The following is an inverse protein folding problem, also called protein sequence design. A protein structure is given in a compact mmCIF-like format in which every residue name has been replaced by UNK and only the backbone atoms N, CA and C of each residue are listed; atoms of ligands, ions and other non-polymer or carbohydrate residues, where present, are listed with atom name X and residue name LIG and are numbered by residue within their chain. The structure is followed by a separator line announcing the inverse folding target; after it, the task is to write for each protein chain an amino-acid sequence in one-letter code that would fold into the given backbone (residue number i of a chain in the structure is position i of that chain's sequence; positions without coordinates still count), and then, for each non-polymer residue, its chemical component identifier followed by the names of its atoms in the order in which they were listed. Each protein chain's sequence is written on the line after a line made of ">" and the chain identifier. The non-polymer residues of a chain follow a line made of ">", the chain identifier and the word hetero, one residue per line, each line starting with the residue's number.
data_IF_000986497437
#
_entry.id   IF_000986497437
#
_cell.length_a   1.000
_cell.length_b   1.000
_cell.length_c   1.000
_cell.angle_alpha   90.00
_cell.angle_beta   90.00
_cell.angle_gamma   90.00
#
_symmetry.space_group_name_H-M   'P 1'
#
loop_
_entity.id
_entity.type
_entity.pdbx_description
1 polymer ?
#
# COMPACT_ATOMS: atom_id res chain seq x y z
N UNK A 1 8.51 5.95 -36.06
CA UNK A 1 7.83 6.35 -35.05
C UNK A 1 7.55 5.14 -33.48
N UNK A 2 8.51 4.93 -32.28
CA UNK A 2 8.99 3.91 -31.91
C UNK A 2 7.89 4.72 -30.43
N UNK A 3 6.87 3.47 -30.62
CA UNK A 3 5.64 4.16 -29.43
C UNK A 3 6.76 3.73 -28.14
N UNK A 4 6.90 4.32 -27.54
CA UNK A 4 7.36 4.19 -26.65
C UNK A 4 6.64 3.42 -25.30
N UNK A 5 6.87 2.42 -25.43
CA UNK A 5 5.97 1.35 -24.74
C UNK A 5 5.50 1.40 -22.99
N UNK A 6 4.51 1.90 -22.39
CA UNK A 6 4.58 2.36 -21.23
C UNK A 6 4.75 0.70 -20.38
N UNK A 7 5.38 0.91 -18.98
CA UNK A 7 5.66 -0.05 -18.14
C UNK A 7 4.74 -0.17 -16.92
N UNK A 8 4.70 -1.38 -16.78
CA UNK A 8 3.30 -1.52 -15.41
C UNK A 8 4.62 -1.98 -14.27
N UNK A 9 4.26 -1.56 -12.46
CA UNK A 9 4.75 -1.01 -11.50
C UNK A 9 5.82 -2.52 -11.23
N UNK A 10 5.63 -3.61 -11.83
CA UNK A 10 6.47 -5.04 -11.72
C UNK A 10 7.31 -4.85 -12.60
N UNK A 11 7.73 -4.09 -13.75
CA UNK A 11 8.40 -3.96 -14.85
C UNK A 11 9.67 -2.57 -14.11
N UNK A 12 9.12 -2.27 -13.08
CA UNK A 12 10.41 -0.68 -12.78
C UNK A 12 10.46 -0.82 -11.36
N UNK A 13 12.21 -0.60 -10.87
CA UNK A 13 12.37 -0.71 -9.32
C UNK A 13 12.71 0.13 -9.05
N UNK A 14 13.21 0.82 -7.78
CA UNK A 14 12.90 2.06 -7.21
C UNK A 14 14.24 1.86 -6.34
N UNK A 15 15.01 2.80 -5.66
CA UNK A 15 15.82 2.95 -4.26
C UNK A 15 15.28 4.42 -3.99
N UNK A 16 13.92 5.22 -3.38
CA UNK A 16 14.46 5.66 -2.31
C UNK A 16 15.25 6.16 -1.28
N UNK A 17 16.43 7.48 -0.96
CA UNK A 17 17.08 7.82 -0.08
C UNK A 17 15.82 8.27 1.05
N UNK A 18 16.78 8.36 2.10
CA UNK A 18 16.31 8.32 3.42
C UNK A 18 15.43 9.72 3.66
N UNK A 19 15.61 10.66 2.63
CA UNK A 19 14.68 11.76 2.89
C UNK A 19 13.17 11.42 2.18
N UNK A 20 12.70 11.06 1.15
CA UNK A 20 12.36 10.48 0.38
C UNK A 20 10.97 9.41 0.70
N UNK A 21 11.27 8.85 2.36
CA UNK A 21 10.10 7.67 2.90
C UNK A 21 8.89 7.49 2.25
N UNK A 22 8.41 9.00 2.32
CA UNK A 22 6.45 9.55 1.67
C UNK A 22 6.61 8.89 0.38
N UNK A 23 7.18 9.16 -0.28
CA UNK A 23 7.26 8.77 -1.90
C UNK A 23 7.23 7.49 -2.09
N UNK A 24 8.88 6.87 -1.23
CA UNK A 24 8.79 5.26 -1.37
C UNK A 24 7.44 4.85 -1.09
N UNK A 25 7.11 5.23 0.07
CA UNK A 25 5.84 4.38 0.60
C UNK A 25 4.22 4.64 -0.48
N UNK A 26 4.08 5.78 -1.04
CA UNK A 26 3.38 5.94 -1.91
C UNK A 26 3.54 5.13 -3.46
N UNK A 27 4.66 5.15 -3.74
CA UNK A 27 5.34 4.00 -4.59
C UNK A 27 5.16 3.22 -4.71
N UNK A 28 4.83 2.44 -3.53
CA UNK A 28 4.34 0.95 -3.12
C UNK A 28 3.03 0.72 -3.25
N UNK A 29 2.34 1.65 -2.64
CA UNK A 29 0.93 1.87 -2.69
C UNK A 29 0.47 1.63 -4.10
N UNK A 30 0.80 2.38 -5.08
CA UNK A 30 0.66 1.88 -7.05
C UNK A 30 1.47 0.18 -7.20
N UNK A 31 2.07 -0.56 -6.09
CA UNK A 31 2.37 -1.41 -6.88
C UNK A 31 4.22 -1.59 -7.33
N UNK A 32 4.72 -0.62 -6.88
CA UNK A 32 5.70 -0.22 -7.44
C UNK A 32 6.97 -0.71 -6.38
N UNK A 33 7.83 -1.84 -6.70
CA UNK A 33 9.18 -2.10 -5.98
C UNK A 33 9.69 -1.18 -5.75
N UNK A 34 9.76 -0.75 -4.27
CA UNK A 34 10.52 0.68 -4.24
C UNK A 34 11.50 0.46 -2.63
N UNK A 35 12.60 -0.01 -2.63
CA UNK A 35 13.76 0.03 -1.52
C UNK A 35 13.53 1.59 -0.82
N UNK A 36 13.22 1.55 0.82
CA UNK A 36 13.64 2.68 1.08
C UNK A 36 14.60 2.83 2.33
N UNK A 37 15.60 3.76 2.21
CA UNK A 37 17.14 3.79 2.72
C UNK A 37 16.46 4.14 4.38
N UNK A 38 17.38 3.58 5.36
CA UNK A 38 16.88 3.73 6.66
C UNK A 38 17.30 5.53 6.81
N UNK A 39 16.70 5.95 7.91
CA UNK A 39 17.14 7.28 8.72
C UNK A 39 18.21 7.59 8.92
N UNK A 40 19.16 6.68 8.95
CA UNK A 40 20.55 6.19 9.32
C UNK A 40 21.68 6.11 8.47
N UNK A 41 20.71 5.77 6.99
CA UNK A 41 22.07 5.11 6.54
C UNK A 41 22.37 6.29 5.57
N UNK A 42 23.74 5.83 4.56
CA UNK A 42 24.44 6.82 4.00
C UNK A 42 23.44 7.05 2.95
N UNK A 43 23.02 8.28 2.39
CA UNK A 43 22.63 8.38 1.14
C UNK A 43 23.47 7.32 -0.35
N UNK A 44 24.36 7.56 -0.32
CA UNK A 44 25.42 6.44 -1.03
C UNK A 44 25.15 4.78 -1.49
N UNK A 45 24.61 4.74 -0.06
CA UNK A 45 24.02 3.51 0.14
C UNK A 45 22.88 3.05 -1.16
N UNK A 46 22.23 4.14 -1.74
CA UNK A 46 20.98 3.82 -2.74
C UNK A 46 21.90 3.20 -4.21
N UNK A 47 23.63 3.61 -4.38
CA UNK A 47 24.31 3.33 -4.92
C UNK A 47 24.01 1.44 -4.96
N UNK A 48 24.51 0.79 -4.06
CA UNK A 48 24.39 -0.20 -4.01
C UNK A 48 23.03 -1.53 -4.34
N UNK A 49 21.92 -0.53 -3.99
CA UNK A 49 20.89 -1.17 -4.56
C UNK A 49 20.50 -0.90 -6.38
N UNK A 50 20.69 -0.07 -6.61
CA UNK A 50 20.95 0.22 -7.81
C UNK A 50 21.57 -0.70 -9.01
N UNK A 51 23.07 -0.55 -8.40
CA UNK A 51 23.61 -2.15 -9.12
C UNK A 51 22.82 -2.96 -9.42
N UNK A 52 23.37 -3.85 -8.01
CA UNK A 52 22.64 -4.82 -7.57
C UNK A 52 20.94 -5.55 -8.75
N UNK A 53 20.10 -4.46 -8.45
CA UNK A 53 18.62 -4.78 -8.87
C UNK A 53 18.50 -4.32 -10.40
N UNK A 54 19.23 -3.56 -10.42
CA UNK A 54 19.09 -2.30 -11.50
C UNK A 54 17.61 -1.73 -11.47
N UNK A 55 17.69 -0.83 -10.21
CA UNK A 55 16.84 -0.09 -9.33
C UNK A 55 17.51 1.27 -10.18
N UNK A 56 16.43 2.57 -10.20
CA UNK A 56 16.34 3.95 -10.70
C UNK A 56 15.82 4.31 -8.52
N UNK A 57 17.14 5.28 -8.73
CA UNK A 57 17.31 6.21 -7.50
C UNK A 57 16.71 7.10 -7.35
N UNK A 58 15.92 7.24 -6.32
CA UNK A 58 15.54 8.92 -6.12
C UNK A 58 15.64 9.51 -5.22
N UNK A 59 16.33 10.47 -5.22
CA UNK A 59 17.23 11.32 -4.21
C UNK A 59 16.53 13.10 -4.53
N UNK A 60 17.28 13.98 -3.63
CA UNK A 60 16.53 15.40 -4.19
C UNK A 60 17.91 16.22 -2.97
N UNK A 61 18.03 17.62 -3.55
CA UNK A 61 18.71 18.03 -3.18
C UNK A 61 20.73 18.42 -3.21
N UNK A 62 21.76 18.37 -2.00
CA UNK A 62 22.75 18.24 -2.81
C UNK A 62 23.18 16.63 -2.66
N UNK A 63 22.44 15.39 -2.14
CA UNK A 63 22.65 13.79 -2.09
C UNK A 63 22.46 13.66 -3.88
N UNK A 64 21.03 14.35 -4.32
CA UNK A 64 21.03 14.20 -5.49
C UNK A 64 22.27 14.29 -7.02
N UNK A 65 23.20 15.25 -6.46
CA UNK A 65 24.19 15.38 -7.47
C UNK A 65 25.26 15.12 -7.21
N UNK A 66 25.11 14.20 -5.74
CA UNK A 66 26.50 13.21 -5.87
C UNK A 66 26.34 12.15 -6.54
N UNK A 67 24.65 11.49 -6.24
CA UNK A 67 23.82 10.37 -6.92
C UNK A 67 23.84 10.22 -8.19
N UNK A 68 23.80 11.18 -8.83
CA UNK A 68 23.20 11.39 -10.06
C UNK A 68 24.99 11.30 -11.02
N UNK A 69 26.60 11.54 -10.32
CA UNK A 69 27.55 11.71 -10.79
C UNK A 69 28.16 9.87 -10.49
N UNK A 70 27.15 9.44 -9.76
CA UNK A 70 28.45 8.19 -9.28
C UNK A 70 27.22 7.30 -9.95
N UNK A 71 26.32 7.66 -10.93
CA UNK A 71 25.00 6.40 -11.45
C UNK A 71 25.00 6.52 -12.92
N UNK A 72 25.17 5.82 -13.76
CA UNK A 72 24.60 5.12 -15.34
C UNK A 72 23.16 6.98 -15.85
N UNK A 73 23.26 7.59 -16.63
CA UNK A 73 22.55 8.42 -17.19
C UNK A 73 21.38 8.00 -17.24
N UNK A 74 20.51 8.32 -16.51
CA UNK A 74 18.67 8.11 -16.34
C UNK A 74 18.30 6.81 -15.49
N UNK A 75 19.46 6.98 -14.39
CA UNK A 75 19.43 5.83 -13.29
C UNK A 75 19.33 6.56 -12.60
N UNK A 76 19.02 7.80 -12.16
CA UNK A 76 19.04 8.88 -11.13
C UNK A 76 18.24 9.90 -11.62
N UNK A 77 17.08 10.11 -10.46
CA UNK A 77 16.06 10.82 -10.56
C UNK A 77 15.67 11.99 -9.43
N UNK A 78 15.75 13.35 -9.56
CA UNK A 78 14.94 14.35 -9.00
C UNK A 78 13.64 14.41 -8.52
N UNK A 79 12.54 14.15 -7.72
CA UNK A 79 11.55 14.23 -7.90
C UNK A 79 10.95 15.86 -7.46
N UNK A 80 10.09 16.62 -7.57
CA UNK A 80 9.70 17.85 -7.42
C UNK A 80 9.39 18.32 -5.58
N UNK A 81 9.25 19.89 -5.44
CA UNK A 81 9.20 19.65 -4.22
C UNK A 81 7.71 20.04 -3.50
N UNK A 82 7.32 18.54 -3.85
CA UNK A 82 5.54 18.21 -3.86
C UNK A 82 5.53 17.67 -2.65
N UNK A 83 4.07 17.10 -2.25
CA UNK A 83 3.88 16.20 -1.54
C UNK A 83 3.76 15.03 -1.93
N UNK A 84 4.42 13.86 -1.06
CA UNK A 84 4.70 12.37 -1.36
C UNK A 84 3.75 12.24 -2.36
N UNK A 85 2.37 12.13 -2.42
CA UNK A 85 1.74 11.97 -3.65
C UNK A 85 1.99 12.58 -4.75
N UNK A 86 2.11 14.02 -4.73
CA UNK A 86 2.61 14.44 -6.00
C UNK A 86 3.33 14.20 -6.75
N UNK A 87 4.77 13.77 -5.81
CA UNK A 87 5.88 13.37 -6.43
C UNK A 87 5.78 11.81 -7.02
N UNK A 88 4.85 10.90 -6.52
CA UNK A 88 4.61 9.53 -6.58
C UNK A 88 4.11 9.89 -7.80
N UNK A 89 3.27 10.64 -8.54
CA UNK A 89 2.44 11.00 -9.67
C UNK A 89 3.47 11.45 -10.38
N UNK A 90 4.20 12.27 -10.30
CA UNK A 90 5.21 12.69 -11.04
C UNK A 90 6.42 11.61 -11.46
N UNK A 91 6.53 11.11 -10.59
CA UNK A 91 7.83 10.04 -11.14
C UNK A 91 6.82 8.60 -11.66
N UNK A 92 5.33 8.39 -11.67
CA UNK A 92 4.81 7.67 -12.51
C UNK A 92 4.82 8.31 -13.85
N UNK A 93 4.51 9.44 -14.03
CA UNK A 93 4.59 9.91 -15.13
C UNK A 93 5.58 10.20 -16.16
N UNK A 94 6.83 10.35 -15.34
CA UNK A 94 7.99 10.13 -15.92
C UNK A 94 8.84 9.09 -16.68
N UNK A 95 8.15 7.94 -15.80
CA UNK A 95 8.59 7.07 -16.04
C UNK A 95 7.59 6.00 -17.54
N UNK A 96 6.68 6.92 -17.53
CA UNK A 96 5.26 6.78 -18.27
C UNK A 96 4.96 4.99 -17.89
N UNK A 97 4.73 4.92 -16.35
CA UNK A 97 3.94 3.70 -15.89
C UNK A 97 2.76 3.46 -15.49
N UNK A 98 2.28 2.70 -16.32
CA UNK A 98 0.68 2.44 -16.24
C UNK A 98 0.52 1.73 -14.70
N UNK A 99 -0.35 2.14 -14.11
CA UNK A 99 -0.54 1.84 -12.81
C UNK A 99 -2.10 1.51 -13.42
N UNK A 100 -2.58 0.22 -13.18
CA UNK A 100 -4.11 -0.44 -12.94
C UNK A 100 -4.76 -0.67 -11.87
N UNK A 101 -6.09 -0.67 -11.64
CA UNK A 101 -6.40 -1.02 -10.61
C UNK A 101 -5.72 -2.39 -9.72
N UNK A 102 -5.28 -3.48 -10.47
CA UNK A 102 -5.13 -4.72 -9.76
C UNK A 102 -3.70 -4.52 -9.01
N UNK A 103 -2.44 -3.40 -9.46
CA UNK A 103 -1.22 -3.10 -9.31
C UNK A 103 -1.51 -2.67 -7.72
N UNK A 104 -2.57 -1.33 -7.25
CA UNK A 104 -2.90 -0.93 -6.36
C UNK A 104 -3.11 -1.68 -4.76
N UNK A 105 -2.11 -1.55 -3.50
CA UNK A 105 -1.49 -2.46 -2.97
C UNK A 105 -1.11 -4.09 -2.97
N UNK A 106 -0.88 -4.34 -4.70
CA UNK A 106 0.14 -5.50 -4.75
C UNK A 106 1.50 -5.33 -3.99
N UNK A 107 1.52 -4.62 -3.47
CA UNK A 107 3.26 -4.28 -3.09
C UNK A 107 3.13 -3.76 -1.30
N UNK A 108 3.62 -4.72 -0.36
CA UNK A 108 3.47 -4.33 0.93
C UNK A 108 4.18 -2.68 1.32
N UNK A 109 3.45 -2.12 1.99
CA UNK A 109 3.86 -0.35 2.13
C UNK A 109 5.51 -0.16 3.10
N UNK A 110 5.28 -1.67 3.60
CA UNK A 110 6.33 -1.41 5.02
C UNK A 110 7.57 -2.46 4.80
N UNK A 111 7.33 -3.69 4.04
CA UNK A 111 8.50 -4.60 3.64
C UNK A 111 9.14 -4.70 1.91
N UNK A 112 8.24 -3.81 1.47
CA UNK A 112 8.36 -4.22 0.18
C UNK A 112 7.76 -5.31 -0.64
N UNK A 113 7.66 -6.44 0.22
CA UNK A 113 7.12 -7.68 -0.18
C UNK A 113 5.62 -7.65 -0.90
N UNK A 114 5.48 -8.12 -1.75
CA UNK A 114 4.65 -9.18 -3.44
C UNK A 114 3.68 -9.65 -2.91
N UNK A 115 3.32 -10.91 -1.69
CA UNK A 115 3.02 -11.89 -1.88
C UNK A 115 2.19 -11.83 -0.03
N UNK A 116 1.44 -11.92 -0.40
CA UNK A 116 -0.17 -11.96 0.40
C UNK A 116 -1.02 -12.95 0.69
N UNK A 117 -1.29 -13.58 2.05
CA UNK A 117 -2.30 -14.60 2.26
C UNK A 117 -3.78 -14.01 2.29
N UNK A 118 -4.89 -14.31 1.46
CA UNK A 118 -6.06 -13.96 1.53
C UNK A 118 -6.86 -14.42 2.75
N UNK A 119 -7.48 -14.06 3.92
CA UNK A 119 -8.12 -14.77 5.11
C UNK A 119 -9.51 -14.01 4.65
N UNK A 120 -10.27 -14.92 5.28
CA UNK A 120 -11.95 -14.29 5.39
C UNK A 120 -11.75 -13.40 7.16
N UNK A 121 -12.50 -12.30 6.93
CA UNK A 121 -12.93 -11.61 8.40
C UNK A 121 -13.18 -12.30 10.04
N UNK A 122 -13.45 -13.07 9.59
CA UNK A 122 -13.90 -14.02 11.22
C UNK A 122 -12.58 -14.40 11.49
N UNK A 123 -11.77 -15.10 10.55
CA UNK A 123 -9.94 -15.16 11.38
C UNK A 123 -9.46 -14.22 11.98
N UNK A 124 -9.59 -12.79 11.44
CA UNK A 124 -8.48 -11.63 12.21
C UNK A 124 -9.15 -11.37 13.22
N UNK A 125 -10.53 -11.07 13.36
CA UNK A 125 -11.72 -11.35 14.66
C UNK A 125 -11.81 -11.95 15.37
N UNK A 126 -11.68 -13.56 14.91
CA UNK A 126 -11.30 -14.41 16.30
C UNK A 126 -9.72 -14.11 17.23
N UNK A 127 -8.57 -13.87 15.80
CA UNK A 127 -7.23 -13.62 16.47
C UNK A 127 -7.10 -12.32 17.12
N UNK A 128 -7.82 -11.49 17.36
CA UNK A 128 -7.82 -10.21 17.51
C UNK A 128 -9.00 -10.30 19.16
N UNK A 129 -10.01 -10.86 19.09
CA UNK A 129 -10.79 -11.28 20.52
C UNK A 129 -9.95 -12.03 21.24
N UNK A 130 -9.37 -13.12 21.11
CA UNK A 130 -8.47 -13.66 21.69
C UNK A 130 -7.39 -13.30 21.72
N UNK A 131 -6.67 -12.51 21.63
CA UNK A 131 -5.15 -11.59 21.44
C UNK A 131 -5.21 -10.75 22.48
N UNK A 132 -6.36 -10.08 22.80
CA UNK A 132 -6.89 -8.81 23.13
C UNK A 132 -7.85 -9.28 24.18
N UNK A 133 -8.03 -10.85 24.64
CA UNK A 133 -9.13 -10.72 25.39
C UNK A 133 -10.01 -10.43 25.58
N UNK A 134 -11.11 -9.85 24.32
CA UNK A 134 -12.22 -9.74 24.50
C UNK A 134 -13.22 -10.76 24.19
N UNK A 135 -14.29 -10.47 25.45
CA UNK A 135 -15.53 -11.15 26.04
C UNK A 135 -16.64 -11.88 25.28
N UNK A 136 -17.18 -12.74 25.12
CA UNK A 136 -18.29 -13.24 24.56
C UNK A 136 -19.64 -12.12 25.43
N UNK A 137 -19.78 -11.26 26.42
CA UNK A 137 -20.61 -10.14 26.40
C UNK A 137 -20.42 -8.97 26.01
N UNK A 138 -19.21 -9.06 25.05
CA UNK A 138 -18.47 -7.58 24.73
C UNK A 138 -18.62 -7.65 23.45
N UNK A 139 -18.82 -8.98 22.66
CA UNK A 139 -19.04 -8.95 21.54
C UNK A 139 -20.51 -9.82 20.88
N UNK A 140 -20.69 -9.56 19.48
CA UNK A 140 -21.79 -10.11 18.96
C UNK A 140 -21.48 -11.37 18.25
N UNK A 141 -20.02 -12.03 17.96
CA UNK A 141 -20.03 -12.97 17.78
C UNK A 141 -18.99 -14.45 18.65
N UNK A 142 -19.57 -14.78 20.18
CA UNK A 142 -18.72 -15.42 20.89
C UNK A 142 -18.22 -16.50 20.28
N UNK A 143 -18.91 -17.18 19.22
CA UNK A 143 -18.77 -18.43 18.61
C UNK A 143 -16.82 -18.05 18.14
N UNK A 144 -16.45 -17.15 18.21
CA UNK A 144 -15.15 -16.75 17.20
C UNK A 144 -14.13 -17.05 18.36
N UNK A 145 -14.43 -17.35 19.67
CA UNK A 145 -13.12 -17.14 20.62
C UNK A 145 -12.78 -19.04 20.72
N UNK A 146 -13.56 -19.84 19.48
CA UNK A 146 -13.46 -20.92 19.29
C UNK A 146 -12.98 -21.31 17.97
N UNK A 147 -12.55 -20.36 17.17
CA UNK A 147 -12.35 -20.55 15.83
C UNK A 147 -11.05 -21.02 15.53
N UNK A 148 -10.80 -21.88 14.38
CA UNK A 148 -9.85 -22.64 14.37
C UNK A 148 -9.10 -22.27 12.51
N UNK A 149 -8.04 -21.58 12.62
CA UNK A 149 -7.55 -21.14 10.99
C UNK A 149 -6.77 -22.22 10.51
N UNK A 150 -6.80 -22.78 9.33
CA UNK A 150 -5.78 -23.35 8.71
C UNK A 150 -4.55 -22.07 8.05
N UNK A 151 -4.62 -21.07 8.19
CA UNK A 151 -3.49 -20.11 7.73
C UNK A 151 -3.00 -19.40 9.13
N UNK A 152 -3.75 -19.18 10.26
CA UNK A 152 -3.05 -18.76 11.56
C UNK A 152 -2.79 -19.89 12.70
N UNK A 153 -1.92 -19.79 12.90
CA UNK A 153 -2.11 -20.11 14.47
C UNK A 153 -2.09 -18.73 15.45
N UNK A 154 -3.93 -19.64 15.98
CA UNK A 154 -4.34 -18.48 16.85
C UNK A 154 -4.06 -18.17 18.42
N UNK A 155 -2.97 -19.13 18.76
CA UNK A 155 -1.98 -19.38 20.24
C UNK A 155 -0.94 -18.09 20.10
N UNK A 156 -0.16 -18.26 18.84
CA UNK A 156 1.26 -17.97 18.68
C UNK A 156 1.06 -16.49 17.22
N UNK A 157 -0.37 -16.26 17.20
CA UNK A 157 -0.17 -15.19 16.06
C UNK A 157 0.44 -15.20 14.99
N UNK A 158 0.69 -16.63 14.34
CA UNK A 158 1.55 -16.42 13.18
C UNK A 158 0.79 -17.26 11.91
N UNK A 159 1.68 -17.01 11.19
CA UNK A 159 1.32 -17.94 9.96
C UNK A 159 1.74 -19.24 9.72
N UNK A 160 0.65 -19.95 9.76
CA UNK A 160 1.33 -21.40 9.79
C UNK A 160 2.37 -21.97 9.26
N UNK A 161 2.48 -21.18 7.72
CA UNK A 161 3.29 -22.03 6.32
C UNK A 161 4.68 -20.82 6.79
N UNK A 162 4.58 -19.91 6.60
CA UNK A 162 5.64 -19.20 7.03
C UNK A 162 6.59 -19.12 8.52
N UNK A 163 5.53 -19.32 9.38
CA UNK A 163 6.34 -18.65 10.95
C UNK A 163 5.75 -17.50 11.50
N UNK A 164 5.78 -16.31 10.02
CA UNK A 164 6.13 -15.05 10.60
C UNK A 164 4.37 -14.68 11.45
N UNK A 165 5.23 -14.15 12.06
CA UNK A 165 4.33 -13.04 13.29
C UNK A 165 3.10 -12.02 12.48
N UNK A 166 1.86 -12.47 12.65
CA UNK A 166 0.75 -11.01 12.49
C UNK A 166 1.15 -9.68 12.89
N UNK A 167 1.01 -8.85 12.65
CA UNK A 167 1.10 -7.00 12.94
C UNK A 167 -0.42 -6.52 13.36
N UNK A 168 -1.00 -6.82 14.43
CA UNK A 168 -2.48 -6.24 14.32
C UNK A 168 -2.29 -4.81 14.79
N UNK A 169 -1.39 -3.70 14.59
CA UNK A 169 -1.02 -2.75 15.12
C UNK A 169 -1.84 -1.70 13.96
N UNK A 170 -3.04 -1.18 14.68
CA UNK A 170 -3.81 -0.37 13.92
C UNK A 170 -5.18 -0.72 13.42
N UNK A 171 -5.57 -2.31 13.64
CA UNK A 171 -7.05 -2.87 14.29
C UNK A 171 -7.33 -2.31 15.49
N UNK A 172 -8.73 -1.96 15.34
CA UNK A 172 -9.50 -1.94 16.48
C UNK A 172 -11.09 -2.48 16.75
N UNK A 173 -11.32 -2.68 17.62
CA UNK A 173 -12.97 -3.35 17.48
C UNK A 173 -13.59 -2.12 17.18
N UNK A 174 -13.41 -1.27 16.76
CA UNK A 174 -14.56 -0.34 16.02
C UNK A 174 -14.16 -0.53 14.29
N UNK A 175 -13.01 -0.85 13.84
CA UNK A 175 -13.27 -1.41 12.25
C UNK A 175 -12.69 -2.93 12.06
N UNK A 176 -12.39 -3.58 13.07
CA UNK A 176 -12.52 -5.25 12.59
C UNK A 176 -13.70 -5.68 12.15
N UNK A 177 -14.75 -5.24 12.44
CA UNK A 177 -16.01 -6.19 11.78
C UNK A 177 -16.89 -5.56 10.49
N UNK A 178 -16.04 -4.57 9.72
CA UNK A 178 -16.01 -3.91 8.60
C UNK A 178 -16.08 -4.62 7.12
N UNK A 179 -15.31 -5.61 7.37
CA UNK A 179 -14.59 -6.31 6.45
C UNK A 179 -14.32 -7.82 5.99
N UNK A 180 -14.87 -8.37 5.01
CA UNK A 180 -15.09 -9.80 4.97
C UNK A 180 -13.83 -10.17 4.23
N UNK A 181 -12.91 -9.89 4.03
CA UNK A 181 -11.51 -10.04 3.65
C UNK A 181 -10.17 -9.47 4.13
N UNK A 182 -9.22 -10.06 4.55
CA UNK A 182 -8.06 -9.81 4.89
C UNK A 182 -6.69 -9.92 3.89
N UNK A 183 -6.23 -9.07 3.95
CA UNK A 183 -4.88 -9.36 3.12
C UNK A 183 -3.23 -9.46 4.11
N UNK A 184 -2.64 -10.97 4.69
CA UNK A 184 -1.45 -10.38 5.45
C UNK A 184 -0.37 -10.29 4.50
N UNK A 185 0.91 -9.50 4.58
CA UNK A 185 1.93 -10.22 3.77
C UNK A 185 3.22 -11.00 4.75
N UNK A 186 3.73 -11.74 3.56
CA UNK A 186 3.56 -13.26 4.53
C UNK A 186 5.43 -13.05 4.58
N UNK A 187 5.81 -11.87 4.02
CA UNK A 187 6.75 -11.70 4.58
C UNK A 187 7.15 -10.64 6.01
N UNK A 188 6.18 -9.86 6.32
CA UNK A 188 5.84 -9.23 7.45
C UNK A 188 5.30 -9.59 8.80
N UNK A 189 4.35 -9.99 7.97
CA UNK A 189 2.83 -10.33 8.78
C UNK A 189 2.03 -9.02 8.81
N UNK A 190 2.27 -7.80 7.94
CA UNK A 190 1.78 -6.62 7.95
C UNK A 190 0.41 -7.07 7.62
N UNK A 191 -0.77 -6.49 8.85
CA UNK A 191 -2.19 -7.07 7.93
C UNK A 191 -2.79 -5.89 7.43
N UNK A 192 -3.94 -5.91 5.87
CA UNK A 192 -4.23 -5.24 5.30
C UNK A 192 -5.48 -5.11 5.38
N UNK A 193 -6.38 -4.39 4.76
CA UNK A 193 -8.04 -4.85 4.62
C UNK A 193 -8.53 -3.64 3.30
N UNK A 194 -9.44 -3.77 2.68
CA UNK A 194 -10.14 -3.37 1.53
C UNK A 194 -11.19 -1.89 2.33
N UNK A 195 -10.50 -1.12 3.31
CA UNK A 195 -11.39 -0.55 4.17
C UNK A 195 -11.87 0.71 3.17
N UNK A 196 -12.65 1.65 3.54
CA UNK A 196 -13.50 3.01 2.77
C UNK A 196 -12.20 3.90 2.86
N UNK A 197 -10.89 3.48 3.44
CA UNK A 197 -10.03 4.46 2.97
C UNK A 197 -8.56 3.34 1.99
N UNK A 198 -9.34 2.61 1.87
CA UNK A 198 -8.46 1.86 0.74
C UNK A 198 -9.47 2.45 -0.57
N UNK A 199 -11.04 2.14 -0.52
CA UNK A 199 -11.59 2.35 -1.84
C UNK A 199 -11.22 4.17 -1.98
N UNK A 200 -10.98 5.03 -1.09
CA UNK A 200 -10.76 6.51 -1.49
C UNK A 200 -9.47 6.69 -1.96
N UNK A 201 -8.46 5.68 -1.09
CA UNK A 201 -7.02 5.92 -1.72
C UNK A 201 -6.74 5.57 -3.29
N UNK A 202 -7.08 4.73 -3.49
CA UNK A 202 -7.35 3.69 -4.82
C UNK A 202 -8.23 4.86 -5.93
N UNK A 203 -9.15 5.01 -5.59
CA UNK A 203 -10.13 5.98 -6.26
C UNK A 203 -9.19 7.45 -6.57
N UNK A 204 -8.56 8.15 -5.67
CA UNK A 204 -7.92 9.49 -5.85
C UNK A 204 -6.47 9.07 -6.28
N UNK A 205 -6.24 7.64 -6.44
CA UNK A 205 -5.21 7.41 -7.07
C UNK A 205 -5.53 7.10 -8.36
N UNK A 206 -6.47 6.26 -8.70
CA UNK A 206 -6.65 6.28 -10.02
C UNK A 206 -7.57 7.44 -10.81
N UNK A 207 -7.67 8.56 -10.29
CA UNK A 207 -8.73 10.02 -10.53
C UNK A 207 -7.28 10.81 -11.26
N UNK A 208 -6.28 10.71 -10.08
CA UNK A 208 -4.87 11.47 -10.38
C UNK A 208 -4.37 10.60 -11.44
N UNK A 209 -4.19 9.66 -11.67
CA UNK A 209 -3.49 8.85 -12.75
C UNK A 209 -4.21 9.30 -13.72
N UNK A 210 -5.30 9.10 -14.02
CA UNK A 210 -6.16 9.51 -15.01
C UNK A 210 -6.17 11.00 -15.44
N UNK A 211 -5.39 12.21 -15.33
CA UNK A 211 -5.26 13.42 -15.14
C UNK A 211 -4.40 13.52 -16.70
N UNK A 212 -4.14 12.18 -17.37
CA UNK A 212 -3.08 12.54 -18.57
C UNK A 212 -4.33 12.19 -19.84
N UNK A 213 -4.93 13.28 -20.37
CA UNK A 213 -5.41 13.06 -21.68
C UNK A 213 -4.87 11.75 -22.99
N UNK A 214 -6.04 11.19 -23.35
CA UNK A 214 -5.99 9.90 -23.97
C UNK A 214 -5.51 8.48 -23.75
N UNK A 215 -6.85 7.88 -23.28
CA UNK A 215 -7.35 6.61 -23.72
C UNK A 215 -8.93 5.94 -22.97
N UNK A 216 -9.82 5.47 -24.10
CA UNK A 216 -10.88 5.31 -23.29
C UNK A 216 -10.99 4.04 -21.93
N UNK A 217 -12.32 4.23 -21.55
CA UNK A 217 -12.39 3.51 -20.47
C UNK A 217 -11.97 2.93 -18.99
N UNK A 218 -12.36 3.64 -17.85
CA UNK A 218 -13.14 3.39 -17.32
C UNK A 218 -14.58 4.33 -16.84
N UNK A 219 -15.94 3.81 -17.65
CA UNK A 219 -16.70 4.21 -17.17
C UNK A 219 -17.17 3.65 -15.77
N UNK A 220 -17.15 3.64 -14.55
CA UNK A 220 -17.71 3.58 -13.34
C UNK A 220 -19.48 3.38 -13.54
N UNK A 221 -19.86 2.09 -13.97
CA UNK A 221 -21.30 2.01 -13.81
C UNK A 221 -21.37 2.35 -12.51
N UNK A 222 -22.00 3.52 -12.39
CA UNK A 222 -23.19 3.49 -11.14
C UNK A 222 -23.37 2.10 -9.91
N UNK A 223 -23.08 2.05 -8.61
CA UNK A 223 -23.69 1.88 -7.42
C UNK A 223 -24.74 2.86 -7.25
N UNK A 224 -25.89 3.12 -7.93
CA UNK A 224 -26.81 3.85 -7.69
C UNK A 224 -26.99 3.97 -6.34
N UNK A 225 -27.64 4.90 -5.44
CA UNK A 225 -28.55 6.05 -4.48
C UNK A 225 -28.24 5.86 -3.52
N UNK A 226 -27.60 7.64 -3.02
CA UNK A 226 -27.10 7.92 -2.28
C UNK A 226 -29.29 8.74 -2.62
N UNK A 227 -29.74 8.26 -1.96
CA UNK A 227 -31.29 9.44 -1.19
C UNK A 227 -31.73 8.23 0.28
N UNK A 228 -31.79 9.38 1.34
CA UNK A 228 -32.17 8.84 2.47
C UNK A 228 -31.09 8.88 3.52
N UNK A 229 -30.68 9.88 4.40
CA UNK A 229 -31.36 10.68 5.74
C UNK A 229 -30.56 11.99 5.63
N UNK A 230 -31.41 12.92 5.55
CA UNK A 230 -31.06 14.41 5.81
C UNK A 230 -31.91 15.19 5.90
N UNK A 231 -32.84 14.79 6.98
CA UNK A 231 -34.37 15.28 7.46
C UNK A 231 -34.86 15.19 8.66
N UNK A 232 -34.09 15.34 9.77
CA UNK A 232 -34.20 15.63 11.23
C UNK A 232 -33.46 16.59 12.27
N UNK A 233 -33.41 17.76 11.23
CA UNK A 233 -32.99 18.98 12.50
C UNK A 233 -33.83 20.08 12.10
N UNK A 234 -34.57 20.64 13.07
CA UNK A 234 -35.38 21.73 13.00
C UNK A 234 -36.65 22.15 12.18
N UNK A 235 -37.65 21.26 12.72
CA UNK A 235 -38.93 22.40 12.65
C UNK A 235 -39.89 21.64 13.48
N UNK A 236 -40.34 21.86 15.31
CA UNK A 236 -40.41 22.92 15.65
C UNK A 236 -40.17 23.05 17.02
N UNK A 237 -40.15 24.40 17.85
CA UNK A 237 -40.45 24.96 18.82
C UNK A 237 -39.49 26.19 19.25
#
# INVERSE_FOLDING_TARGET
>A
NDTVSSLRPSQVKFVADNMLHGLGRELRVCGCDCIILDDDAAHTDAIKYAKADNRIILSRGGPYNLLRSNTVEGRCYCPPDLSAKKQCENVINHFNIKVLPEDIFSRCTICNGDEFDIVDGKEIRALFYKHYNYKPEDTDEPELLNYSSQIIDMNQMKLIKTGVTLILTGLTSRNLPSYSEYYICIKCGRVYWQGTHWRRRRLKHIEILHDNEDDDMIQFVDDSKEEYFDAMENTQT
#
